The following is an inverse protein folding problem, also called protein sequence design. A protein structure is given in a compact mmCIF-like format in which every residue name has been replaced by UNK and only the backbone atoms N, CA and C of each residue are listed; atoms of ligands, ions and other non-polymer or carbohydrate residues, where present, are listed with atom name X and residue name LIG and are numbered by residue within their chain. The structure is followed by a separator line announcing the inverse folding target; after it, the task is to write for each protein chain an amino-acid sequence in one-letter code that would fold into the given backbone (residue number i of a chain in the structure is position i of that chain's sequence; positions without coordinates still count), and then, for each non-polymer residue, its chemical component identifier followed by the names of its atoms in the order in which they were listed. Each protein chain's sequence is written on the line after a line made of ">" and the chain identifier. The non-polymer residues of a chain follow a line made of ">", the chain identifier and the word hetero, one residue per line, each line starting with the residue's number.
data_IF_702170767833
#
_entry.id   IF_702170767833
#
_cell.length_a   1.000
_cell.length_b   1.000
_cell.length_c   1.000
_cell.angle_alpha   90.00
_cell.angle_beta   90.00
_cell.angle_gamma   90.00
#
_symmetry.space_group_name_H-M   'P 1'
#
loop_
_entity.id
_entity.type
_entity.pdbx_description
1 polymer ?
#
# COMPACT_ATOMS: atom_id res chain seq x y z
N UNK A 1 -8.17 10.92 -29.18
CA UNK A 1 -8.84 11.62 -28.32
C UNK A 1 -8.03 10.93 -26.56
N UNK A 2 -7.19 11.24 -25.97
CA UNK A 2 -6.53 10.34 -25.41
C UNK A 2 -7.33 9.88 -23.70
N UNK A 3 -7.48 8.63 -23.67
CA UNK A 3 -8.39 7.93 -22.38
C UNK A 3 -7.49 7.76 -21.15
N UNK A 4 -8.03 8.91 -20.61
CA UNK A 4 -7.08 8.91 -19.08
C UNK A 4 -7.56 8.01 -17.85
N UNK A 5 -7.17 6.78 -17.57
CA UNK A 5 -7.57 5.37 -17.03
C UNK A 5 -6.79 5.83 -15.27
N UNK A 6 -8.13 6.27 -14.84
CA UNK A 6 -7.43 6.32 -13.25
C UNK A 6 -7.11 5.06 -12.54
N UNK A 7 -5.63 5.21 -12.07
CA UNK A 7 -4.76 4.28 -11.52
C UNK A 7 -3.94 5.05 -10.09
N UNK A 8 -4.40 4.27 -9.05
CA UNK A 8 -4.85 4.43 -7.85
C UNK A 8 -5.20 3.73 -6.87
N UNK A 9 -4.40 2.26 -7.37
CA UNK A 9 -4.08 1.60 -5.66
C UNK A 9 -3.63 -0.19 -6.63
N UNK A 10 -3.98 -0.28 -8.06
CA UNK A 10 -3.78 -1.38 -8.00
C UNK A 10 -2.83 -1.64 -9.77
N UNK A 11 -2.41 -0.53 -10.34
CA UNK A 11 -1.23 -0.68 -11.54
C UNK A 11 -0.32 0.40 -11.36
N UNK A 12 0.90 0.25 -10.93
CA UNK A 12 2.31 0.83 -11.10
C UNK A 12 2.57 -0.41 -11.86
N UNK A 13 3.09 -0.56 -13.20
CA UNK A 13 3.52 -1.18 -14.21
C UNK A 13 3.48 -0.25 -15.63
N UNK A 14 4.65 0.27 -16.57
CA UNK A 14 4.92 -0.37 -17.35
C UNK A 14 6.39 0.58 -17.73
N UNK A 15 7.35 0.33 -17.58
CA UNK A 15 8.80 0.22 -18.47
C UNK A 15 9.98 1.38 -18.35
N UNK A 16 11.05 1.07 -18.15
CA UNK A 16 11.98 1.01 -18.75
C UNK A 16 13.51 0.04 -18.62
N UNK A 17 14.01 -0.89 -19.68
CA UNK A 17 15.07 -1.78 -19.28
C UNK A 17 16.33 -0.87 -19.44
N UNK A 18 17.31 -1.38 -18.81
CA UNK A 18 18.48 -1.85 -19.08
C UNK A 18 19.37 -2.62 -18.00
N UNK A 19 19.59 -3.65 -18.39
CA UNK A 19 20.77 -4.80 -18.11
C UNK A 19 21.83 -4.23 -16.97
N UNK A 20 21.97 -5.36 -16.03
CA UNK A 20 23.81 -6.18 -16.35
C UNK A 20 24.44 -5.35 -15.36
N UNK A 21 25.57 -6.29 -14.12
CA UNK A 21 25.59 -7.36 -14.15
C UNK A 21 26.34 -7.65 -12.81
N UNK A 22 25.47 -9.28 -11.76
CA UNK A 22 26.89 -9.93 -10.92
C UNK A 22 27.38 -9.27 -9.93
N UNK A 23 27.47 -10.15 -8.76
CA UNK A 23 28.58 -10.28 -7.69
C UNK A 23 27.98 -11.67 -7.09
N UNK A 24 29.03 -12.46 -7.14
CA UNK A 24 28.92 -13.55 -5.71
C UNK A 24 29.22 -13.13 -4.51
N UNK A 25 28.44 -14.15 -3.43
CA UNK A 25 29.15 -14.56 -2.10
C UNK A 25 30.61 -13.58 -1.12
N UNK A 26 30.53 -13.29 -0.25
CA UNK A 26 31.15 -13.87 0.74
C UNK A 26 30.64 -13.51 2.06
N UNK A 27 31.13 -14.53 3.23
CA UNK A 27 30.90 -14.03 4.34
C UNK A 27 31.86 -13.66 5.20
N UNK A 28 31.11 -12.55 6.28
CA UNK A 28 31.57 -12.97 7.36
C UNK A 28 31.46 -12.39 8.74
N UNK A 29 31.23 -13.23 10.07
CA UNK A 29 31.40 -12.76 11.43
C UNK A 29 30.46 -12.02 11.88
N UNK A 30 30.08 -12.35 13.25
CA UNK A 30 29.71 -11.74 14.25
C UNK A 30 30.58 -10.73 15.23
N UNK A 31 30.22 -10.35 15.59
CA UNK A 31 30.80 -9.61 16.65
C UNK A 31 29.86 -8.89 18.00
N UNK A 32 29.58 -9.82 19.15
CA UNK A 32 29.08 -8.77 19.78
C UNK A 32 29.49 -7.55 20.87
N UNK A 33 28.90 -6.42 21.19
CA UNK A 33 29.01 -5.61 21.99
C UNK A 33 27.81 -4.94 23.03
N UNK A 34 28.18 -5.60 23.95
CA UNK A 34 27.37 -5.39 25.33
C UNK A 34 28.04 -3.88 25.81
N UNK A 35 26.40 -3.87 26.59
CA UNK A 35 26.55 -2.47 27.67
C UNK A 35 26.70 -1.03 27.64
N UNK A 36 26.49 -0.50 27.02
CA UNK A 36 26.22 1.10 28.10
C UNK A 36 24.69 1.65 27.41
N UNK A 37 24.09 2.40 29.13
CA UNK A 37 22.82 3.28 28.91
C UNK A 37 21.18 2.43 29.05
N UNK A 38 20.85 2.02 29.80
CA UNK A 38 20.16 0.72 30.07
C UNK A 38 18.67 2.20 30.62
N UNK A 39 18.47 3.19 30.11
CA UNK A 39 17.29 4.13 30.60
C UNK A 39 17.01 4.94 29.25
N UNK A 40 18.24 4.99 28.40
CA UNK A 40 17.35 5.66 27.25
C UNK A 40 17.00 4.33 26.53
N UNK A 41 17.65 3.44 26.39
CA UNK A 41 17.01 2.26 25.17
C UNK A 41 15.74 1.67 25.73
N UNK A 42 14.89 1.96 27.16
CA UNK A 42 13.78 1.36 27.43
C UNK A 42 12.88 2.17 26.82
N UNK A 43 13.00 3.70 26.37
CA UNK A 43 11.87 4.23 25.43
C UNK A 43 11.90 3.81 23.97
N UNK A 44 13.27 3.60 23.32
CA UNK A 44 13.43 3.12 22.30
C UNK A 44 12.76 1.74 21.96
N UNK A 45 12.20 0.75 23.12
CA UNK A 45 12.02 -0.63 22.83
C UNK A 45 10.58 -0.75 22.69
N UNK A 46 10.20 0.36 23.72
CA UNK A 46 8.42 1.00 23.67
C UNK A 46 8.33 1.32 21.93
N UNK A 47 9.20 1.98 21.33
CA UNK A 47 8.69 2.36 20.15
C UNK A 47 8.52 1.42 18.91
N UNK A 48 9.37 0.18 19.30
CA UNK A 48 8.82 -0.75 18.05
C UNK A 48 8.17 -1.31 18.07
N UNK A 49 7.07 -1.25 19.04
CA UNK A 49 6.02 -1.94 18.94
C UNK A 49 4.87 -1.34 18.93
N UNK A 50 5.21 0.20 18.83
CA UNK A 50 3.88 1.62 18.52
C UNK A 50 3.21 1.14 17.11
N UNK A 51 1.93 0.14 17.57
CA UNK A 51 1.00 -0.08 16.70
C UNK A 51 -0.31 0.38 16.27
N UNK A 52 -1.00 0.75 15.60
CA UNK A 52 -2.11 1.47 15.44
C UNK A 52 -2.73 1.05 14.13
N UNK A 53 -4.27 0.80 14.44
CA UNK A 53 -5.00 0.56 13.26
C UNK A 53 -4.43 1.16 11.73
N UNK A 54 -4.37 2.52 11.51
CA UNK A 54 -3.35 3.21 10.62
C UNK A 54 -1.81 2.74 10.24
N UNK A 55 -1.32 2.42 11.07
CA UNK A 55 -0.07 1.81 10.38
C UNK A 55 -0.07 0.17 10.24
N UNK A 56 -1.20 -0.01 11.00
CA UNK A 56 -1.37 -1.71 9.92
C UNK A 56 -1.80 -1.68 8.73
N UNK A 57 -2.87 -0.60 8.08
CA UNK A 57 -3.20 -0.54 7.14
C UNK A 57 -1.90 -0.52 6.13
N UNK A 58 -0.81 0.08 6.43
CA UNK A 58 0.61 0.30 5.38
C UNK A 58 1.76 -0.72 6.04
N UNK A 59 1.24 -1.88 6.86
CA UNK A 59 2.05 -2.94 7.10
C UNK A 59 3.46 -1.87 7.92
N UNK A 60 3.26 -1.38 8.60
CA UNK A 60 4.22 -0.57 9.50
C UNK A 60 4.11 -0.75 10.83
N UNK A 61 5.26 -0.39 11.96
CA UNK A 61 4.58 -0.39 12.91
C UNK A 61 6.41 0.27 13.90
N UNK A 62 5.72 1.24 15.10
CA UNK A 62 6.47 1.80 15.76
C UNK A 62 5.54 3.21 15.36
N UNK A 63 6.48 4.52 15.64
CA UNK A 63 6.48 5.91 16.12
C UNK A 63 6.60 6.28 14.93
N UNK A 64 5.78 5.77 13.35
CA UNK A 64 6.08 6.65 11.95
C UNK A 64 5.52 7.53 11.86
N UNK A 65 5.94 8.45 11.07
CA UNK A 65 5.64 9.90 10.48
C UNK A 65 5.60 9.53 8.94
N UNK A 66 6.51 9.49 8.20
CA UNK A 66 6.06 8.84 6.87
C UNK A 66 6.67 7.50 6.76
N UNK A 67 6.09 7.12 4.95
CA UNK A 67 6.65 5.96 4.66
C UNK A 67 6.66 6.39 3.34
N UNK A 68 7.84 6.44 2.56
CA UNK A 68 7.92 7.32 0.90
C UNK A 68 8.56 5.88 0.15
N UNK A 69 7.69 5.37 -0.71
CA UNK A 69 8.07 4.33 -1.36
C UNK A 69 8.69 5.19 -2.99
N UNK A 70 9.92 4.37 -3.19
CA UNK A 70 10.47 4.68 -4.02
C UNK A 70 10.03 4.11 -5.70
N UNK A 71 9.59 5.11 -6.63
CA UNK A 71 9.03 4.84 -8.00
C UNK A 71 8.93 6.11 -8.11
N UNK A 72 8.84 6.29 -9.40
CA UNK A 72 9.20 7.28 -11.18
C UNK A 72 8.16 8.42 -10.11
N UNK A 73 7.07 8.00 -9.88
CA UNK A 73 6.39 9.36 -8.92
C UNK A 73 5.97 8.25 -7.71
N UNK A 74 6.87 9.19 -6.57
CA UNK A 74 6.93 8.53 -4.95
C UNK A 74 5.75 8.84 -4.69
N UNK A 75 5.42 7.82 -4.27
CA UNK A 75 4.02 7.51 -3.34
C UNK A 75 4.52 7.68 -1.56
N UNK A 76 3.71 8.70 -1.07
CA UNK A 76 3.97 8.86 0.01
C UNK A 76 2.53 8.89 1.09
N UNK A 77 3.26 8.44 2.08
CA UNK A 77 1.88 8.25 3.33
C UNK A 77 2.57 8.95 4.71
N UNK A 78 1.88 9.92 5.29
CA UNK A 78 2.06 10.10 6.55
C UNK A 78 0.59 10.36 7.33
N UNK A 79 1.65 10.08 8.60
CA UNK A 79 0.82 9.70 10.44
C UNK A 79 0.86 10.92 11.19
N UNK A 80 0.51 11.12 12.01
CA UNK A 80 0.42 11.86 13.44
C UNK A 80 1.18 11.12 14.09
N UNK A 81 1.41 12.19 15.24
CA UNK A 81 2.27 11.98 16.04
C UNK A 81 1.23 10.53 17.06
N UNK A 82 0.20 10.45 16.87
CA UNK A 82 -0.20 9.45 17.66
C UNK A 82 -0.91 7.90 16.81
N UNK A 83 -0.10 7.81 15.33
CA UNK A 83 0.28 6.69 14.22
C UNK A 83 -1.40 6.68 13.83
N UNK A 84 -2.08 7.91 14.06
CA UNK A 84 -3.20 8.36 13.06
C UNK A 84 -2.81 8.71 11.77
N UNK A 85 -3.11 7.77 10.10
CA UNK A 85 -3.69 8.42 8.77
C UNK A 85 -3.45 9.92 8.73
N UNK A 86 -2.46 10.99 8.42
CA UNK A 86 -2.54 12.25 8.00
C UNK A 86 -2.91 12.68 6.80
N UNK A 87 -2.17 11.96 5.62
CA UNK A 87 -2.34 11.96 4.40
C UNK A 87 -2.10 10.35 3.90
N UNK A 88 -2.62 10.18 2.40
CA UNK A 88 -1.90 9.25 1.66
C UNK A 88 -2.18 9.80 0.42
N UNK A 89 -1.21 10.17 -0.47
CA UNK A 89 -0.93 10.83 -1.65
C UNK A 89 -1.50 10.03 -2.85
N UNK A 90 -2.63 10.78 -2.97
CA UNK A 90 -3.66 11.12 -4.25
C UNK A 90 -3.62 12.08 -5.10
N UNK A 91 -2.65 12.85 -5.60
CA UNK A 91 -2.38 14.13 -5.95
C UNK A 91 -3.03 14.15 -7.46
N UNK A 92 -4.50 13.82 -7.50
CA UNK A 92 -4.83 14.68 -8.70
C UNK A 92 -4.69 16.21 -8.31
N UNK A 93 -4.93 17.53 -9.26
CA UNK A 93 -5.10 18.54 -8.87
C UNK A 93 -6.26 18.97 -8.14
N UNK A 94 -7.35 18.05 -8.29
CA UNK A 94 -8.51 18.16 -7.88
C UNK A 94 -8.47 17.35 -6.19
N UNK A 95 -8.19 16.80 -5.65
CA UNK A 95 -8.27 15.85 -4.49
C UNK A 95 -7.10 16.32 -3.57
N UNK A 96 -7.66 17.57 -3.12
CA UNK A 96 -7.12 18.34 -1.99
C UNK A 96 -7.65 17.79 -0.58
N UNK A 97 -8.06 16.61 -0.41
CA UNK A 97 -8.43 16.30 0.98
C UNK A 97 -6.86 15.92 1.92
N UNK A 98 -7.31 16.09 3.49
CA UNK A 98 -6.14 15.32 4.44
C UNK A 98 -7.73 14.71 5.58
N UNK A 99 -6.28 13.97 6.51
CA UNK A 99 -7.22 13.49 7.45
C UNK A 99 -6.52 14.40 8.58
N UNK A 100 -7.73 15.17 9.54
CA UNK A 100 -8.34 15.91 10.78
C UNK A 100 -9.10 14.71 11.71
N UNK A 101 -7.96 14.78 12.79
CA UNK A 101 -8.50 13.82 13.84
C UNK A 101 -9.28 12.85 13.79
N UNK A 102 -8.64 11.74 12.38
CA UNK A 102 -9.10 10.97 12.56
C UNK A 102 -10.22 10.87 10.98
N UNK A 103 -10.57 11.46 10.77
CA UNK A 103 -11.77 11.45 9.34
C UNK A 103 -11.08 12.18 8.26
N UNK A 104 -11.29 12.00 7.06
CA UNK A 104 -11.17 12.24 5.93
C UNK A 104 -11.99 13.80 5.74
N UNK A 105 -11.32 15.04 5.56
CA UNK A 105 -11.59 16.69 4.98
C UNK A 105 -11.51 16.80 4.22
N UNK A 106 -12.64 17.22 3.37
CA UNK A 106 -12.58 17.71 2.27
C UNK A 106 -13.54 17.93 1.76
N UNK A 107 -14.46 18.93 0.29
CA UNK A 107 -14.90 18.99 -0.45
C UNK A 107 -15.49 17.47 -0.57
N UNK A 108 -16.53 16.77 -0.98
CA UNK A 108 -16.67 15.63 -0.70
C UNK A 108 -16.24 14.41 -0.55
N UNK A 109 -15.13 14.55 0.02
CA UNK A 109 -14.94 13.76 0.88
C UNK A 109 -15.25 12.88 2.65
N UNK A 110 -15.31 11.36 2.60
CA UNK A 110 -16.00 11.24 3.51
C UNK A 110 -15.03 9.99 4.17
N UNK A 111 -15.17 9.44 5.87
CA UNK A 111 -14.26 8.60 6.27
C UNK A 111 -15.29 7.70 6.84
N UNK A 112 -15.41 6.75 7.18
CA UNK A 112 -15.93 5.59 8.50
C UNK A 112 -14.90 4.72 8.88
N UNK A 113 -15.22 4.49 10.18
CA UNK A 113 -14.07 3.67 11.27
C UNK A 113 -15.09 3.16 11.98
N UNK A 114 -14.58 1.90 12.09
CA UNK A 114 -15.72 0.78 12.74
C UNK A 114 -15.11 1.01 14.41
N UNK A 115 -16.15 0.25 15.55
CA UNK A 115 -15.93 0.68 17.14
C UNK A 115 -14.32 0.16 17.77
N UNK A 116 -13.72 -0.42 16.45
CA UNK A 116 -12.13 -0.59 17.05
C UNK A 116 -10.93 0.52 16.36
N UNK A 117 -11.42 1.27 15.79
CA UNK A 117 -10.87 2.43 15.33
C UNK A 117 -10.12 2.50 14.34
N UNK A 118 -10.23 1.53 13.70
CA UNK A 118 -9.90 0.92 12.01
C UNK A 118 -10.20 1.56 10.96
N UNK A 119 -10.05 2.44 9.98
CA UNK A 119 -10.48 3.03 8.92
C UNK A 119 -11.25 1.88 8.20
N UNK A 120 -12.81 2.05 7.60
CA UNK A 120 -12.99 0.94 7.17
C UNK A 120 -13.56 1.46 6.10
N UNK A 121 -13.90 2.92 5.27
CA UNK A 121 -14.07 3.05 4.56
C UNK A 121 -13.28 5.12 4.45
N UNK A 122 -12.76 5.10 3.32
CA UNK A 122 -12.22 6.76 2.94
C UNK A 122 -12.83 7.12 0.89
N UNK A 123 -13.25 7.92 0.99
CA UNK A 123 -14.54 8.15 -0.07
C UNK A 123 -14.25 9.68 -0.14
N UNK A 124 -14.13 9.74 -2.16
CA UNK A 124 -14.64 10.81 -2.60
C UNK A 124 -15.66 10.70 -3.34
N UNK A 125 -16.60 11.44 -3.55
CA UNK A 125 -17.96 11.18 -3.70
C UNK A 125 -18.18 12.76 -4.59
N UNK A 126 -17.86 13.07 -5.41
CA UNK A 126 -18.20 14.57 -6.37
C UNK A 126 -19.70 14.31 -7.02
N UNK A 127 -19.88 15.31 -6.99
CA UNK A 127 -21.27 15.61 -7.80
C UNK A 127 -21.36 16.28 -8.81
N UNK A 128 -22.75 16.03 -9.52
CA UNK A 128 -22.95 16.68 -11.21
C UNK A 128 -21.61 16.32 -11.77
N UNK A 129 -21.11 17.19 -12.60
CA UNK A 129 -19.78 16.83 -14.10
C UNK A 129 -18.97 16.35 -13.45
N UNK A 130 -18.70 16.34 -12.14
CA UNK A 130 -17.10 15.46 -11.25
C UNK A 130 -17.42 14.20 -10.67
N UNK A 131 -18.74 13.85 -11.29
CA UNK A 131 -19.20 11.94 -10.76
C UNK A 131 -18.50 10.93 -11.48
N UNK A 132 -17.30 11.32 -12.18
CA UNK A 132 -16.36 10.06 -12.82
C UNK A 132 -15.31 10.58 -12.09
N UNK A 133 -14.91 11.75 -11.08
CA UNK A 133 -14.00 11.24 -10.60
C UNK A 133 -14.32 10.60 -9.34
N UNK A 134 -15.63 9.77 -9.23
CA UNK A 134 -15.80 8.82 -7.93
C UNK A 134 -14.51 7.69 -7.53
N UNK A 135 -14.13 7.45 -6.19
CA UNK A 135 -13.43 6.83 -5.77
C UNK A 135 -13.49 6.52 -4.62
N UNK A 136 -14.15 5.34 -4.42
CA UNK A 136 -14.35 4.72 -3.15
C UNK A 136 -13.03 3.55 -2.75
N UNK A 137 -13.08 3.59 -1.01
CA UNK A 137 -11.85 2.71 -0.68
C UNK A 137 -12.81 1.88 0.14
N UNK A 138 -13.40 1.26 0.55
CA UNK A 138 -14.02 0.20 1.37
C UNK A 138 -12.81 -1.09 1.92
N UNK A 139 -12.69 -1.27 3.39
CA UNK A 139 -11.64 -2.20 3.99
C UNK A 139 -12.22 -3.06 5.28
N UNK A 140 -11.72 -3.83 4.41
CA UNK A 140 -12.12 -5.57 5.62
C UNK A 140 -10.60 -5.95 6.10
N UNK A 141 -10.89 -6.10 7.46
CA UNK A 141 -10.01 -6.81 7.92
C UNK A 141 -10.29 -8.21 8.16
N UNK A 142 -9.13 -8.53 8.45
CA UNK A 142 -8.92 -10.25 9.19
C UNK A 142 -9.08 -9.68 10.83
N UNK A 143 -9.09 -11.29 11.48
CA UNK A 143 -9.16 -11.42 13.19
C UNK A 143 -7.91 -10.49 13.93
N UNK A 144 -6.65 -10.91 13.09
CA UNK A 144 -5.58 -10.03 13.71
C UNK A 144 -5.56 -8.41 13.51
N UNK A 145 -6.77 -8.16 12.76
CA UNK A 145 -6.74 -6.62 12.58
C UNK A 145 -5.56 -5.96 11.51
N UNK A 146 -5.16 -6.93 10.63
CA UNK A 146 -4.71 -6.72 9.29
C UNK A 146 -5.79 -6.05 7.99
N UNK A 147 -5.69 -5.69 6.87
CA UNK A 147 -6.51 -5.63 6.04
C UNK A 147 -6.65 -7.10 5.15
N UNK A 148 -7.64 -7.88 5.00
CA UNK A 148 -7.85 -8.72 4.49
C UNK A 148 -8.36 -8.44 2.95
N UNK A 149 -9.49 -7.56 2.85
CA UNK A 149 -9.94 -7.21 1.47
C UNK A 149 -10.16 -5.76 1.34
N UNK A 150 -9.59 -5.01 0.12
CA UNK A 150 -9.92 -3.63 0.02
C UNK A 150 -10.60 -3.89 -1.55
N UNK A 151 -12.18 -3.25 -1.65
CA UNK A 151 -12.93 -2.99 -2.59
C UNK A 151 -12.83 -1.76 -3.11
N UNK A 152 -12.35 -1.32 -4.11
CA UNK A 152 -11.99 0.44 -4.72
C UNK A 152 -13.05 0.21 -5.49
N UNK A 153 -14.10 1.49 -5.44
CA UNK A 153 -15.15 1.44 -6.52
C UNK A 153 -15.21 3.01 -7.23
N UNK A 154 -15.33 3.12 -8.72
CA UNK A 154 -14.74 4.40 -9.28
C UNK A 154 -16.32 4.48 -9.82
N UNK A 155 -16.35 5.45 -10.99
CA UNK A 155 -17.36 5.69 -11.68
C UNK A 155 -16.84 4.89 -12.88
N UNK A 156 -17.76 3.28 -13.00
CA UNK A 156 -18.24 2.26 -14.23
C UNK A 156 -16.61 1.49 -14.03
N UNK A 157 -15.96 1.22 -12.82
CA UNK A 157 -14.81 0.68 -12.38
C UNK A 157 -15.68 -0.01 -11.11
N UNK A 158 -14.24 -1.23 -10.56
CA UNK A 158 -14.27 -1.35 -9.64
C UNK A 158 -13.31 -2.20 -9.54
N UNK A 159 -12.16 -2.55 -8.36
CA UNK A 159 -11.47 -3.51 -8.03
C UNK A 159 -11.69 -4.13 -6.39
N UNK A 160 -12.19 -5.57 -6.29
CA UNK A 160 -11.41 -6.15 -5.54
C UNK A 160 -9.96 -6.91 -5.18
N UNK A 161 -9.66 -6.26 -4.13
CA UNK A 161 -8.55 -6.64 -3.89
C UNK A 161 -7.97 -7.34 -2.38
N UNK A 162 -7.54 -8.82 -2.32
CA UNK A 162 -7.19 -9.53 -1.25
C UNK A 162 -6.04 -10.22 -0.65
N UNK A 163 -5.87 -9.85 0.40
CA UNK A 163 -4.51 -10.48 0.90
C UNK A 163 -4.70 -10.76 2.01
N UNK A 164 -3.39 -11.91 1.40
CA UNK A 164 -2.59 -13.58 2.00
C UNK A 164 -1.43 -13.40 3.13
N UNK A 165 -1.32 -13.03 3.86
CA UNK A 165 0.03 -12.83 5.28
C UNK A 165 0.24 -14.23 5.79
N UNK A 166 1.63 -14.18 5.89
CA UNK A 166 2.47 -15.38 6.87
C UNK A 166 1.97 -15.23 8.36
N UNK A 167 2.96 -16.22 8.87
CA UNK A 167 2.97 -15.96 10.42
C UNK A 167 3.44 -15.28 11.11
N UNK A 168 4.13 -14.36 10.66
CA UNK A 168 4.90 -13.09 10.84
C UNK A 168 3.98 -11.69 10.49
N UNK A 169 3.14 -12.12 10.22
CA UNK A 169 1.84 -11.24 9.78
C UNK A 169 2.34 -10.33 8.83
N UNK A 170 3.65 -10.76 7.88
CA UNK A 170 3.86 -9.78 6.61
C UNK A 170 3.02 -10.54 5.46
N UNK A 171 2.08 -9.56 4.54
CA UNK A 171 1.78 -9.55 2.95
C UNK A 171 2.42 -10.31 2.17
N UNK A 172 2.03 -11.64 1.92
CA UNK A 172 2.74 -12.73 1.05
C UNK A 172 1.94 -12.71 -0.29
N UNK A 173 1.32 -12.39 -0.58
CA UNK A 173 0.11 -12.54 -1.96
C UNK A 173 -0.95 -11.34 -1.90
N UNK A 174 -0.85 -10.65 -2.92
CA UNK A 174 -2.10 -10.00 -3.20
C UNK A 174 -2.84 -10.26 -4.83
N UNK A 175 -4.11 -10.30 -4.59
CA UNK A 175 -4.96 -10.87 -5.66
C UNK A 175 -5.92 -9.74 -6.32
N UNK A 176 -5.63 -9.05 -7.23
CA UNK A 176 -6.68 -8.13 -7.56
C UNK A 176 -7.58 -8.93 -8.77
N UNK A 177 -8.99 -8.12 -8.68
CA UNK A 177 -10.23 -8.56 -9.52
C UNK A 177 -10.76 -7.23 -9.84
N UNK A 178 -10.53 -6.87 -11.02
CA UNK A 178 -11.08 -5.80 -11.25
C UNK A 178 -11.57 -5.69 -12.62
N UNK A 179 -13.08 -4.95 -12.82
CA UNK A 179 -13.77 -4.70 -13.97
C UNK A 179 -14.22 -3.10 -14.19
N UNK A 180 -13.62 -3.59 -15.23
CA UNK A 180 -14.01 -2.15 -16.12
C UNK A 180 -15.11 -1.89 -16.77
N UNK A 181 -15.81 -0.83 -17.45
CA UNK A 181 -16.94 -0.90 -18.75
C UNK A 181 -16.90 -1.81 -19.45
N UNK A 182 -15.90 -2.11 -19.94
CA UNK A 182 -15.53 -3.29 -21.00
C UNK A 182 -14.04 -4.08 -21.11
N UNK A 183 -13.67 -4.08 -19.88
CA UNK A 183 -12.24 -4.15 -19.71
C UNK A 183 -11.96 -5.74 -18.11
N UNK A 184 -11.78 -6.50 -18.18
CA UNK A 184 -11.50 -7.39 -16.93
C UNK A 184 -9.76 -7.87 -16.47
N UNK A 185 -9.85 -7.58 -15.57
CA UNK A 185 -8.06 -7.30 -15.19
C UNK A 185 -7.83 -8.78 -14.19
N UNK A 186 -7.03 -9.21 -14.24
CA UNK A 186 -7.30 -10.18 -12.50
C UNK A 186 -5.29 -9.83 -12.73
N UNK A 187 -5.08 -10.14 -11.45
CA UNK A 187 -3.59 -9.84 -11.32
C UNK A 187 -3.22 -11.06 -9.74
N UNK A 188 -2.05 -11.68 -10.08
CA UNK A 188 -1.46 -12.32 -8.42
C UNK A 188 -0.13 -11.52 -8.66
N UNK A 189 0.16 -10.52 -7.47
CA UNK A 189 1.23 -10.41 -6.82
C UNK A 189 2.04 -11.23 -5.85
N UNK A 190 3.24 -11.88 -6.17
CA UNK A 190 3.87 -12.35 -4.85
C UNK A 190 4.86 -11.61 -4.32
N UNK A 191 4.90 -11.76 -2.78
CA UNK A 191 5.97 -10.96 -2.23
C UNK A 191 7.20 -11.54 -1.46
N UNK A 192 8.31 -10.93 -1.96
CA UNK A 192 9.48 -11.62 -1.39
C UNK A 192 10.34 -10.87 -0.67
N UNK A 193 10.61 -10.82 0.67
CA UNK A 193 10.73 -9.36 1.68
C UNK A 193 12.75 -9.95 1.43
N UNK A 194 13.22 -8.36 1.81
CA UNK A 194 14.73 -8.70 0.95
C UNK A 194 15.57 -8.13 2.54
N UNK A 195 14.52 -6.99 3.07
CA UNK A 195 15.62 -5.86 3.90
C UNK A 195 14.11 -5.49 4.60
N UNK A 196 15.20 -5.27 5.87
CA UNK A 196 14.06 -4.19 6.94
C UNK A 196 15.01 -3.69 7.48
N UNK A 197 14.38 -2.77 8.17
CA UNK A 197 15.05 -1.46 8.99
C UNK A 197 15.48 -1.99 10.61
N UNK A 198 16.12 -1.34 11.37
CA UNK A 198 16.21 -2.04 13.32
C UNK A 198 14.83 -2.07 13.64
N UNK A 199 14.00 -1.13 13.12
CA UNK A 199 12.57 -1.55 13.89
C UNK A 199 11.59 -2.57 13.22
N UNK A 200 12.41 -3.36 11.87
CA UNK A 200 11.86 -4.37 11.63
C UNK A 200 10.52 -4.50 10.68
N UNK A 201 10.29 -3.01 10.27
CA UNK A 201 9.69 -2.95 8.92
C UNK A 201 10.36 -3.34 7.66
N UNK A 202 9.53 -3.65 6.95
CA UNK A 202 10.27 -3.91 5.30
C UNK A 202 10.45 -2.40 4.77
N UNK A 203 11.99 -2.53 4.46
CA UNK A 203 12.53 -1.35 3.34
C UNK A 203 12.67 -1.85 1.65
N UNK A 204 12.91 -3.07 1.69
CA UNK A 204 12.86 -3.79 0.24
C UNK A 204 12.12 -5.04 0.14
N UNK A 205 11.50 -5.29 -0.89
CA UNK A 205 11.02 -6.57 -0.96
C UNK A 205 10.53 -6.68 -2.81
N UNK A 206 11.13 -8.00 -3.56
CA UNK A 206 11.12 -8.63 -4.19
C UNK A 206 9.40 -8.68 -4.88
N UNK A 207 8.70 -8.21 -6.02
CA UNK A 207 7.45 -8.46 -6.41
C UNK A 207 7.68 -9.01 -7.67
N UNK A 208 7.01 -10.37 -7.83
CA UNK A 208 6.41 -11.57 -9.01
C UNK A 208 5.09 -11.23 -9.11
N UNK A 209 4.60 -10.51 -10.46
CA UNK A 209 2.92 -10.45 -10.80
C UNK A 209 3.10 -11.32 -11.83
N UNK A 210 1.55 -11.40 -11.79
CA UNK A 210 1.07 -12.55 -13.22
C UNK A 210 -0.07 -11.41 -13.27
N UNK A 211 -0.40 -11.13 -14.89
CA UNK A 211 -1.65 -10.87 -14.88
C UNK A 211 -2.45 -10.81 -16.50
N UNK A 212 -3.74 -11.04 -16.30
CA UNK A 212 -4.83 -11.44 -17.27
C UNK A 212 -5.64 -10.11 -17.42
N UNK A 213 -5.42 -10.01 -18.87
CA UNK A 213 -6.40 -8.85 -19.34
C UNK A 213 -7.65 -9.05 -20.76
N UNK A 214 -8.73 -8.67 -20.15
CA UNK A 214 -9.40 -9.26 -21.62
C UNK A 214 -10.73 -8.20 -21.64
N UNK A 215 -11.57 -8.33 -22.75
CA UNK A 215 -12.71 -7.90 -23.05
C UNK A 215 -14.46 -8.38 -22.66
N UNK A 216 -14.90 -8.30 -22.34
CA UNK A 216 -15.71 -8.58 -22.10
C UNK A 216 -16.13 -9.82 -22.75
N UNK A 217 -16.21 -9.69 -24.48
CA UNK A 217 -16.92 -10.84 -25.34
C UNK A 217 -15.63 -11.64 -26.09
N UNK A 218 -14.20 -11.75 -25.63
CA UNK A 218 -13.33 -12.44 -25.88
C UNK A 218 -12.90 -12.65 -24.54
N UNK A 219 -13.25 -13.08 -24.00
CA UNK A 219 -12.25 -14.20 -22.74
C UNK A 219 -11.17 -15.27 -23.05
N UNK A 220 -11.39 -15.60 -24.18
CA UNK A 220 -10.41 -16.70 -24.98
C UNK A 220 -9.18 -15.78 -25.66
N UNK A 221 -9.37 -14.53 -25.43
CA UNK A 221 -8.17 -14.11 -25.95
C UNK A 221 -7.40 -12.80 -25.36
N UNK A 222 -6.60 -13.14 -24.00
CA UNK A 222 -6.18 -13.02 -22.86
C UNK A 222 -4.68 -12.07 -23.44
N UNK A 223 -4.62 -11.22 -22.93
CA UNK A 223 -3.09 -10.43 -22.65
C UNK A 223 -2.92 -11.13 -21.44
N UNK A 224 -1.29 -11.97 -21.85
CA UNK A 224 -1.10 -12.22 -20.58
C UNK A 224 0.56 -11.33 -20.10
N UNK A 225 0.30 -10.83 -18.79
CA UNK A 225 1.77 -9.73 -19.05
C UNK A 225 2.57 -10.72 -17.51
N UNK A 226 3.58 -10.82 -17.71
CA UNK A 226 4.72 -11.25 -16.22
C UNK A 226 5.39 -10.28 -15.74
N UNK A 227 5.86 -9.81 -14.56
CA UNK A 227 6.28 -8.60 -14.39
C UNK A 227 7.44 -9.06 -13.18
N UNK A 228 8.53 -8.58 -13.09
CA UNK A 228 8.70 -8.27 -11.43
C UNK A 228 10.12 -6.91 -11.37
N UNK A 229 9.78 -6.93 -10.11
CA UNK A 229 10.46 -5.42 -9.66
C UNK A 229 10.79 -5.78 -8.10
N UNK A 230 12.03 -4.60 -7.84
CA UNK A 230 12.13 -4.69 -6.80
C UNK A 230 11.19 -3.08 -6.26
N UNK A 231 10.70 -3.22 -5.07
CA UNK A 231 10.12 -2.70 -4.59
C UNK A 231 11.12 -2.49 -3.10
N UNK A 232 11.15 -0.36 -3.34
CA UNK A 232 12.03 0.04 -1.77
C UNK A 232 11.14 0.96 -1.38
N UNK A 233 11.31 1.22 0.13
CA UNK A 233 10.73 2.03 0.39
C UNK A 233 11.62 2.79 2.30
N UNK A 234 11.88 4.58 1.89
CA UNK A 234 11.99 4.61 3.34
C UNK A 234 11.17 4.85 4.26
N UNK A 235 11.07 4.85 5.86
CA UNK A 235 10.28 4.82 6.52
C UNK A 235 11.20 6.01 7.76
N UNK A 236 10.73 7.18 7.89
CA UNK A 236 11.01 7.91 8.80
C UNK A 236 10.15 8.05 10.16
N UNK A 237 10.48 8.25 11.28
CA UNK A 237 10.08 7.94 11.98
C UNK A 237 10.00 9.42 13.38
N UNK A 238 9.17 9.41 14.49
CA UNK A 238 9.08 10.71 15.22
C UNK A 238 10.30 10.93 15.94
#
# INVERSE_FOLDING_TARGET
>A
MKKIIFLGLCLGIMISCNTNKKGENDKSKSDSLSNINGKAILAFLDDAEFITSDLLLFEVKGHVKEVKYHRENPYVITFDKNGMLASCNYNNEYKDFKFENGKAVGKYFSSKRNNKGQLTEYAYRPEGELCYFLDVKEITYNADGRVSKLLTSGWESMCETEYKYNNEGLCIEEVDDAQMESLVYKATTTYTYTKFDEQGNWTERKCKQHSEEWTFDEEDDKTITNEEKIEKRTITYY
#
